data_IF_130426683602
#
_entry.id   IF_130426683602
#
_cell.length_a   1.000
_cell.length_b   1.000
_cell.length_c   1.000
_cell.angle_alpha   90.00
_cell.angle_beta   90.00
_cell.angle_gamma   90.00
#
_symmetry.space_group_name_H-M   'P 1'
#
loop_
_entity.id
_entity.type
_entity.pdbx_description
1 polymer ?
#
# COMPACT_ATOMS: atom_id res chain seq x y z
N UNK A 1 -18.84 -24.02 5.36
CA UNK A 1 -17.48 -23.63 4.62
C UNK A 1 -16.85 -22.76 5.01
N UNK A 2 -15.75 -23.54 6.03
CA UNK A 2 -15.08 -22.04 6.28
C UNK A 2 -13.41 -22.46 5.70
N UNK A 3 -13.11 -21.83 5.24
CA UNK A 3 -12.00 -20.83 4.43
C UNK A 3 -10.25 -21.36 5.25
N UNK A 4 -9.94 -22.48 5.37
CA UNK A 4 -9.06 -22.40 6.53
C UNK A 4 -7.99 -21.63 5.94
N UNK A 5 -7.79 -20.39 6.66
CA UNK A 5 -7.02 -19.28 6.71
C UNK A 5 -5.42 -20.42 7.06
N UNK A 6 -4.96 -19.76 6.04
CA UNK A 6 -3.09 -20.65 5.59
C UNK A 6 -2.59 -20.54 7.28
N UNK A 7 -2.12 -20.95 8.18
CA UNK A 7 -1.54 -20.56 9.38
C UNK A 7 -0.44 -21.49 8.98
N UNK A 8 0.88 -20.49 8.91
CA UNK A 8 2.16 -20.57 8.80
C UNK A 8 2.21 -21.21 10.27
N UNK A 9 2.38 -22.42 10.71
CA UNK A 9 2.84 -22.96 12.28
C UNK A 9 4.18 -23.30 11.71
N UNK A 10 5.29 -23.62 12.66
CA UNK A 10 6.45 -24.54 12.77
C UNK A 10 7.02 -24.50 14.53
N UNK A 11 7.65 -25.51 14.28
CA UNK A 11 7.93 -26.53 15.38
C UNK A 11 9.31 -25.55 15.74
N UNK A 12 10.12 -26.23 17.16
CA UNK A 12 11.51 -25.60 17.58
C UNK A 12 12.59 -25.89 16.54
N UNK A 13 11.97 -27.26 16.26
CA UNK A 13 13.41 -27.75 15.03
C UNK A 13 13.24 -27.68 14.21
N UNK A 14 12.36 -26.81 13.18
CA UNK A 14 11.62 -25.88 11.93
C UNK A 14 13.18 -25.19 12.57
N UNK A 15 12.73 -23.94 13.28
CA UNK A 15 13.00 -22.72 13.22
C UNK A 15 14.62 -22.92 13.64
N UNK A 16 15.18 -23.96 14.11
CA UNK A 16 16.40 -24.46 14.45
C UNK A 16 17.17 -24.58 13.46
N UNK A 17 16.21 -25.75 12.66
CA UNK A 17 16.79 -25.77 10.96
C UNK A 17 17.23 -24.62 10.18
N UNK A 18 16.17 -23.31 10.47
CA UNK A 18 16.13 -22.42 9.60
C UNK A 18 17.67 -21.64 10.50
N UNK A 19 18.10 -21.90 11.41
CA UNK A 19 19.13 -21.11 11.68
C UNK A 19 18.01 -20.16 12.90
N UNK A 20 17.20 -20.16 13.43
CA UNK A 20 16.85 -19.18 14.85
C UNK A 20 16.84 -20.08 15.61
N UNK A 21 17.66 -19.07 16.73
CA UNK A 21 18.21 -19.85 17.98
C UNK A 21 17.15 -19.75 18.86
N UNK A 22 17.17 -20.55 19.85
CA UNK A 22 16.38 -20.35 21.26
C UNK A 22 16.25 -18.88 21.75
N UNK A 23 17.11 -18.57 22.09
CA UNK A 23 17.53 -16.92 22.27
C UNK A 23 16.65 -16.15 21.69
N UNK A 24 17.01 -16.26 20.09
CA UNK A 24 16.50 -15.17 18.63
C UNK A 24 14.69 -15.59 18.93
N UNK A 25 14.32 -16.73 18.93
CA UNK A 25 13.13 -17.39 19.38
C UNK A 25 12.20 -16.68 20.52
N UNK A 26 13.05 -16.98 21.71
CA UNK A 26 12.56 -15.66 23.06
C UNK A 26 12.03 -14.12 22.62
N UNK A 27 12.98 -13.89 22.01
CA UNK A 27 12.92 -12.59 21.65
C UNK A 27 11.38 -11.76 20.70
N UNK A 28 11.53 -12.71 20.01
CA UNK A 28 10.54 -12.87 18.64
C UNK A 28 8.96 -13.12 19.45
N UNK A 29 9.11 -13.93 20.19
CA UNK A 29 7.46 -13.86 21.32
C UNK A 29 7.72 -12.94 22.22
N UNK A 30 8.50 -12.36 22.66
CA UNK A 30 8.47 -11.22 23.70
C UNK A 30 8.08 -10.35 22.80
N UNK A 31 8.83 -9.86 21.67
CA UNK A 31 8.39 -8.79 20.61
C UNK A 31 7.08 -9.26 19.62
N UNK A 32 5.97 -10.36 19.95
CA UNK A 32 4.76 -10.59 18.87
C UNK A 32 4.92 -11.10 17.71
N UNK A 33 6.15 -10.97 17.06
CA UNK A 33 6.51 -11.31 15.63
C UNK A 33 5.73 -13.33 15.93
N UNK A 34 5.94 -13.78 16.48
CA UNK A 34 5.48 -15.48 16.96
C UNK A 34 4.45 -14.75 18.27
N UNK A 35 3.71 -16.13 18.30
CA UNK A 35 3.27 -16.70 19.24
C UNK A 35 2.82 -18.06 19.51
N UNK A 36 3.36 -18.47 20.52
CA UNK A 36 3.60 -19.50 21.65
C UNK A 36 2.14 -20.56 21.29
N UNK A 37 1.37 -20.99 20.88
CA UNK A 37 0.59 -22.11 20.75
C UNK A 37 0.22 -23.71 21.54
N UNK A 38 1.87 -24.38 22.10
CA UNK A 38 1.80 -25.14 22.56
C UNK A 38 3.33 -25.76 22.78
N UNK A 39 3.37 -26.46 23.50
CA UNK A 39 4.96 -26.92 24.05
C UNK A 39 5.85 -27.29 22.40
N UNK A 40 6.65 -26.45 22.57
CA UNK A 40 7.68 -26.46 21.36
C UNK A 40 7.15 -25.97 19.84
N UNK A 41 6.03 -25.67 19.74
CA UNK A 41 4.56 -25.43 18.27
C UNK A 41 4.43 -23.61 18.18
N UNK A 42 4.88 -23.44 17.48
CA UNK A 42 4.44 -21.67 16.59
C UNK A 42 3.95 -21.36 16.54
N UNK A 43 3.44 -19.84 15.92
CA UNK A 43 2.84 -19.93 14.84
C UNK A 43 3.37 -17.92 14.51
N UNK A 44 3.83 -18.15 13.15
CA UNK A 44 3.87 -16.73 12.94
C UNK A 44 2.89 -15.91 12.76
N UNK A 45 2.56 -15.30 13.93
CA UNK A 45 1.74 -14.02 13.68
C UNK A 45 2.16 -13.17 12.62
N UNK A 46 1.00 -12.90 11.75
CA UNK A 46 1.17 -12.64 10.21
C UNK A 46 0.01 -11.39 10.74
N UNK A 47 1.42 -10.68 11.85
CA UNK A 47 0.79 -9.16 12.20
C UNK A 47 0.48 -8.25 11.31
N UNK A 48 -0.67 -8.05 10.94
CA UNK A 48 -1.56 -6.32 10.64
C UNK A 48 -0.71 -5.40 11.10
N UNK A 49 0.14 -5.41 12.17
CA UNK A 49 1.08 -4.80 13.04
C UNK A 49 2.66 -5.51 13.00
N UNK A 50 3.27 -5.80 12.03
CA UNK A 50 4.62 -6.07 11.89
C UNK A 50 5.11 -4.71 12.06
N UNK A 51 5.56 -4.19 13.46
CA UNK A 51 6.28 -3.40 13.93
C UNK A 51 7.20 -3.70 13.48
N UNK A 52 8.05 -4.48 12.31
CA UNK A 52 9.62 -3.71 11.81
C UNK A 52 9.17 -1.86 11.19
N UNK A 53 9.53 -1.38 11.73
CA UNK A 53 9.33 0.62 11.05
C UNK A 53 9.07 0.89 9.68
N UNK A 54 8.54 1.72 9.16
CA UNK A 54 7.75 1.75 8.02
C UNK A 54 8.99 1.17 7.26
N UNK A 55 10.09 1.18 7.34
CA UNK A 55 10.91 0.41 6.25
C UNK A 55 10.08 -1.06 5.73
N UNK A 56 9.19 -1.63 6.38
CA UNK A 56 8.51 -3.24 5.91
C UNK A 56 7.96 -3.18 4.75
N UNK A 57 7.17 -1.84 4.36
CA UNK A 57 6.35 -1.58 3.30
C UNK A 57 7.23 -1.15 2.54
N UNK A 58 8.56 -0.10 2.78
CA UNK A 58 9.25 0.29 1.70
C UNK A 58 10.44 -0.55 0.98
N UNK A 59 10.65 -1.60 1.81
CA UNK A 59 11.70 -2.94 1.62
C UNK A 59 10.55 -3.32 0.37
N UNK A 60 9.43 -4.10 0.88
CA UNK A 60 8.63 -4.99 -0.49
C UNK A 60 8.28 -4.34 -1.52
N UNK A 61 7.98 -2.87 -1.68
CA UNK A 61 7.82 -1.70 -2.86
C UNK A 61 9.11 -1.70 -3.33
N UNK A 62 10.25 -1.72 -2.64
CA UNK A 62 11.36 -1.39 -3.29
C UNK A 62 11.55 -2.86 -4.48
N UNK A 63 11.51 -4.11 -3.57
CA UNK A 63 11.88 -5.14 -4.38
C UNK A 63 10.96 -5.71 -5.48
N UNK A 64 9.92 -4.92 -4.88
CA UNK A 64 8.88 -5.37 -6.99
C UNK A 64 9.32 -4.11 -7.95
N UNK A 65 9.68 -2.96 -7.28
CA UNK A 65 10.15 -1.95 -8.00
C UNK A 65 11.39 -2.49 -8.93
N UNK A 66 12.25 -3.36 -8.86
CA UNK A 66 13.22 -3.93 -8.79
C UNK A 66 12.98 -4.29 -10.38
N UNK A 67 11.87 -5.48 -10.35
CA UNK A 67 11.28 -5.56 -11.04
C UNK A 67 10.50 -4.94 -12.52
N UNK A 68 9.45 -4.06 -11.62
CA UNK A 68 8.96 -3.04 -12.48
C UNK A 68 10.02 -1.83 -12.34
N UNK A 69 11.16 -1.41 -13.04
CA UNK A 69 11.61 -0.50 -12.40
C UNK A 69 10.76 1.49 -13.13
N UNK A 70 9.80 0.76 -14.05
CA UNK A 70 8.98 2.05 -14.98
C UNK A 70 8.28 2.30 -13.22
N UNK A 71 7.88 1.88 -12.49
CA UNK A 71 6.62 1.59 -11.68
C UNK A 71 6.18 2.66 -10.86
N UNK A 72 5.05 3.56 -10.40
CA UNK A 72 5.12 4.48 -9.83
C UNK A 72 4.04 3.98 -8.76
N UNK A 73 3.98 4.41 -7.19
CA UNK A 73 3.58 3.72 -6.48
C UNK A 73 2.41 4.71 -6.47
N UNK A 74 0.62 4.34 -6.42
CA UNK A 74 -0.25 5.08 -5.98
C UNK A 74 -1.69 4.08 -4.92
N UNK A 75 -3.10 4.83 -5.67
CA UNK A 75 -3.84 3.97 -4.75
C UNK A 75 -3.79 3.83 -3.62
N UNK A 76 -4.11 2.95 -2.74
CA UNK A 76 -4.26 2.52 -1.00
C UNK A 76 -2.88 2.47 -0.70
N UNK A 77 -1.90 1.89 -1.73
CA UNK A 77 -0.58 1.91 -1.07
C UNK A 77 -0.08 3.33 -0.72
N UNK A 78 -0.11 4.38 -2.07
CA UNK A 78 0.45 5.39 -1.80
C UNK A 78 -0.65 6.05 -0.50
N UNK A 79 -1.69 6.04 -0.13
CA UNK A 79 -2.39 6.40 1.38
C UNK A 79 -1.92 5.93 2.27
N UNK A 80 -1.17 4.24 2.38
CA UNK A 80 -0.08 4.12 3.56
C UNK A 80 0.75 5.06 3.79
N UNK A 81 1.96 5.06 2.67
CA UNK A 81 3.11 5.86 2.96
C UNK A 81 2.79 7.13 3.09
N UNK A 82 1.61 7.89 2.81
CA UNK A 82 1.03 9.04 3.24
C UNK A 82 0.43 8.83 4.88
N UNK A 83 0.78 7.69 5.35
CA UNK A 83 0.31 6.91 7.01
C UNK A 83 -0.91 7.61 7.07
N UNK A 84 -2.01 7.72 5.85
CA UNK A 84 -3.82 7.99 5.88
C UNK A 84 -4.51 6.21 5.07
N UNK A 85 -5.84 6.35 5.86
CA UNK A 85 -6.06 5.49 5.79
C UNK A 85 -5.56 4.01 6.61
N UNK A 86 -7.09 3.50 6.86
CA UNK A 86 -6.50 1.62 7.07
C UNK A 86 -5.98 0.71 6.20
N UNK A 87 -5.07 -0.07 7.04
CA UNK A 87 -4.41 -0.77 6.14
C UNK A 87 -5.16 -2.31 5.78
N UNK A 88 -5.94 -2.24 5.21
CA UNK A 88 -7.18 -3.15 4.21
C UNK A 88 -6.58 -4.11 3.22
N UNK A 89 -5.35 -3.54 2.44
CA UNK A 89 -4.77 -4.37 0.99
C UNK A 89 -3.37 -5.30 1.51
N UNK A 90 -3.41 -6.19 1.36
CA UNK A 90 -1.87 -7.12 1.29
C UNK A 90 -1.34 -6.73 -0.14
N UNK A 91 -1.74 -6.07 -1.31
CA UNK A 91 -1.32 -5.92 -2.59
C UNK A 91 -0.90 -4.47 -2.36
N UNK A 92 0.19 -4.25 -3.21
CA UNK A 92 1.09 -3.50 -3.79
C UNK A 92 0.22 -2.66 -4.86
N UNK A 93 0.31 -1.64 -5.31
CA UNK A 93 -0.31 -0.69 -6.46
C UNK A 93 0.34 0.08 -6.83
N UNK A 94 0.71 -0.46 -7.80
CA UNK A 94 1.64 0.28 -9.21
C UNK A 94 1.11 0.43 -10.41
N UNK A 95 1.30 1.69 -10.77
CA UNK A 95 0.97 2.58 -12.08
C UNK A 95 2.01 2.46 -12.42
N UNK A 96 1.56 1.92 -14.11
CA UNK A 96 2.60 1.47 -14.97
C UNK A 96 2.45 2.51 -16.76
N UNK A 97 3.21 2.62 -17.18
CA UNK A 97 2.75 3.37 -18.35
C UNK A 97 2.41 1.81 -19.76
N UNK A 98 1.12 2.13 -19.98
CA UNK A 98 0.36 1.29 -21.12
C UNK A 98 1.51 -0.02 -22.00
N UNK A 99 2.15 1.47 -22.45
CA UNK A 99 3.11 0.71 -23.67
C UNK A 99 4.73 -0.08 -22.88
N UNK A 100 4.19 -0.45 -21.77
CA UNK A 100 5.86 -1.15 -21.15
C UNK A 100 4.75 -1.75 -19.48
N UNK A 101 4.20 -2.82 -19.62
CA UNK A 101 3.35 -3.52 -19.07
C UNK A 101 4.29 -4.57 -18.60
N UNK A 102 5.07 -5.15 -17.28
CA UNK A 102 5.96 -5.61 -16.80
C UNK A 102 4.99 -7.09 -17.25
N UNK A 103 5.71 -7.77 -17.97
CA UNK A 103 5.68 -10.06 -18.29
C UNK A 103 5.66 -10.52 -17.07
N UNK A 104 6.26 -10.33 -16.43
CA UNK A 104 6.18 -10.99 -15.41
C UNK A 104 4.52 -11.40 -14.25
N UNK A 105 4.24 -12.19 -14.10
CA UNK A 105 3.54 -11.97 -12.97
C UNK A 105 3.92 -11.93 -11.49
N UNK A 106 3.60 -11.06 -10.91
CA UNK A 106 4.23 -11.16 -9.29
C UNK A 106 2.66 -11.07 -8.21
N UNK A 107 3.02 -12.23 -7.42
CA UNK A 107 2.11 -12.14 -6.03
C UNK A 107 1.97 -10.37 -5.90
N UNK A 108 0.62 -10.74 -5.15
CA UNK A 108 0.60 -9.47 -4.16
C UNK A 108 0.47 -7.57 -4.78
N UNK A 109 0.71 -8.21 -6.46
CA UNK A 109 0.75 -6.85 -7.36
C UNK A 109 -0.38 -6.42 -8.02
N UNK A 110 -1.25 -5.43 -7.85
CA UNK A 110 -2.26 -4.60 -8.48
C UNK A 110 -1.71 -3.88 -9.31
N UNK A 111 -1.09 -4.21 -10.97
CA UNK A 111 -1.12 -2.89 -11.24
C UNK A 111 -2.52 -2.03 -12.21
N UNK A 112 -1.58 -0.87 -12.52
CA UNK A 112 -2.57 -0.05 -12.81
C UNK A 112 -2.08 0.63 -14.59
N UNK A 113 -2.29 -0.07 -15.58
CA UNK A 113 -1.86 0.88 -16.54
C UNK A 113 -2.46 1.98 -17.19
N UNK A 114 -2.01 3.17 -17.70
CA UNK A 114 -2.06 4.33 -17.56
C UNK A 114 -1.26 4.78 -19.00
N UNK A 115 -1.79 5.78 -19.95
CA UNK A 115 -1.07 6.43 -21.22
C UNK A 115 0.60 7.13 -20.61
N UNK A 116 1.26 6.71 -21.24
CA UNK A 116 2.69 7.37 -21.34
C UNK A 116 2.65 8.87 -20.91
N UNK A 117 1.81 9.40 -21.27
CA UNK A 117 1.48 10.82 -20.73
C UNK A 117 1.48 11.58 -19.67
N UNK A 118 0.27 10.37 -18.69
CA UNK A 118 -0.48 10.37 -17.84
C UNK A 118 0.59 9.38 -16.28
N UNK A 119 1.17 9.04 -16.98
CA UNK A 119 1.98 7.80 -15.90
C UNK A 119 2.87 8.77 -14.70
N UNK A 120 3.34 9.99 -14.70
CA UNK A 120 4.39 10.65 -14.19
C UNK A 120 4.03 11.77 -14.05
N UNK A 121 2.58 12.56 -14.00
CA UNK A 121 1.65 13.38 -13.90
C UNK A 121 1.67 13.69 -12.33
N UNK A 122 2.02 14.79 -11.54
CA UNK A 122 2.06 14.92 -10.19
C UNK A 122 2.77 13.36 -9.24
N UNK A 123 3.68 13.47 -9.12
CA UNK A 123 4.85 12.60 -8.68
C UNK A 123 5.48 13.13 -7.92
N UNK A 124 6.10 12.24 -6.63
CA UNK A 124 7.06 12.98 -5.64
C UNK A 124 7.99 11.46 -5.32
N UNK A 125 9.30 11.78 -4.31
CA UNK A 125 9.74 10.49 -4.34
C UNK A 125 9.63 10.91 -2.50
N UNK A 126 9.16 9.48 -1.83
CA UNK A 126 9.21 9.09 -0.68
C UNK A 126 10.03 8.12 -0.57
N UNK A 127 11.00 8.00 0.66
CA UNK A 127 12.06 6.99 0.74
C UNK A 127 12.55 6.38 -0.46
N UNK A 128 12.93 7.05 -1.49
CA UNK A 128 13.63 6.51 -2.30
C UNK A 128 12.12 5.83 -3.58
N UNK A 129 11.25 6.15 -3.16
CA UNK A 129 10.16 5.08 -4.19
C UNK A 129 9.39 6.41 -4.90
N UNK A 130 9.04 6.14 -6.40
CA UNK A 130 8.13 7.41 -6.89
C UNK A 130 6.54 7.32 -6.54
N UNK A 131 5.71 7.68 -6.10
CA UNK A 131 4.64 8.01 -5.36
C UNK A 131 3.91 8.99 -6.06
N UNK A 132 2.27 8.59 -6.27
CA UNK A 132 1.37 9.75 -6.47
C UNK A 132 1.38 10.73 -5.79
N UNK A 133 1.02 12.17 -5.38
CA UNK A 133 1.00 12.98 -4.95
C UNK A 133 -0.55 12.36 -4.61
N UNK A 134 -0.53 13.30 -3.31
CA UNK A 134 -2.17 12.24 -2.30
C UNK A 134 -3.20 13.36 -2.90
N UNK A 135 -3.11 14.48 -3.74
CA UNK A 135 -4.51 15.08 -5.03
C UNK A 135 -3.93 13.81 -5.47
N UNK A 136 -3.82 13.47 -6.70
CA UNK A 136 -3.52 12.50 -7.49
C UNK A 136 -4.08 11.49 -6.99
N UNK A 137 -3.38 10.90 -6.04
CA UNK A 137 -4.15 9.68 -5.17
C UNK A 137 -5.42 9.35 -5.18
N UNK A 138 -5.83 10.68 -4.34
CA UNK A 138 -7.61 10.50 -4.43
C UNK A 138 -8.42 10.33 -5.65
N UNK A 139 -7.79 11.14 -6.17
CA UNK A 139 -8.44 10.99 -7.83
C UNK A 139 -8.66 9.71 -8.55
N UNK A 140 -7.25 9.29 -8.48
CA UNK A 140 -6.99 7.93 -9.33
C UNK A 140 -7.75 6.95 -8.50
N UNK A 141 -7.96 7.04 -7.28
CA UNK A 141 -8.89 6.06 -6.47
C UNK A 141 -10.42 6.22 -6.53
N UNK A 142 -10.68 7.56 -6.68
CA UNK A 142 -12.20 7.70 -7.14
C UNK A 142 -12.72 7.75 -8.87
N UNK A 143 -11.56 7.74 -9.67
CA UNK A 143 -11.73 7.72 -11.15
C UNK A 143 -12.10 6.05 -11.27
N UNK A 144 -11.15 5.66 -10.92
CA UNK A 144 -11.04 4.16 -11.18
C UNK A 144 -11.90 3.14 -10.17
N UNK A 145 -12.53 4.11 -9.22
CA UNK A 145 -13.48 2.98 -8.28
C UNK A 145 -12.85 1.88 -7.63
N UNK A 146 -11.89 2.21 -7.10
CA UNK A 146 -11.01 1.54 -6.16
C UNK A 146 -11.13 1.87 -4.48
N UNK A 147 -12.25 2.99 -4.54
CA UNK A 147 -12.58 3.55 -3.18
C UNK A 147 -13.98 4.43 -3.57
N UNK A 148 -14.59 3.81 -2.29
CA UNK A 148 -15.79 4.92 -2.28
C UNK A 148 -15.85 6.17 -2.19
N UNK A 149 -16.68 7.48 -3.17
CA UNK A 149 -16.48 8.68 -2.25
C UNK A 149 -16.80 8.88 -1.16
N UNK A 150 -17.21 8.41 -0.23
CA UNK A 150 -17.66 8.66 1.36
C UNK A 150 -16.20 8.62 2.09
N UNK A 151 -15.26 7.34 2.06
CA UNK A 151 -14.26 6.92 1.78
C UNK A 151 -12.75 8.16 1.71
N UNK A 152 -12.78 8.49 0.54
CA UNK A 152 -12.12 9.21 0.00
C UNK A 152 -12.36 10.49 0.86
N UNK A 153 -13.38 11.27 0.81
CA UNK A 153 -13.66 12.14 1.54
C UNK A 153 -13.19 12.14 3.27
N UNK A 154 -13.39 11.16 3.85
CA UNK A 154 -12.84 10.87 5.26
C UNK A 154 -11.05 10.92 5.08
N UNK A 155 -10.49 10.11 4.15
CA UNK A 155 -9.03 10.32 3.80
C UNK A 155 -8.63 11.58 3.97
N UNK A 156 -9.48 12.52 3.02
CA UNK A 156 -8.96 14.11 2.57
C UNK A 156 -9.19 14.81 4.20
N UNK A 157 -10.12 14.43 5.16
CA UNK A 157 -10.29 15.23 6.13
C UNK A 157 -9.02 14.74 7.37
N UNK A 158 -8.53 13.70 6.69
CA UNK A 158 -7.71 12.73 7.70
C UNK A 158 -6.31 13.41 7.64
N UNK A 159 -6.22 13.79 6.45
CA UNK A 159 -4.95 14.66 5.52
C UNK A 159 -5.04 15.87 5.98
N UNK A 160 -6.29 16.44 6.46
CA UNK A 160 -5.88 18.00 6.72
C UNK A 160 -6.09 17.93 8.30
N UNK A 161 -6.43 16.94 8.87
CA UNK A 161 -6.31 17.19 10.60
C UNK A 161 -4.56 16.82 10.62
N UNK A 162 -4.12 15.77 9.73
CA UNK A 162 -2.59 15.20 10.05
C UNK A 162 -1.38 16.22 9.78
N UNK A 163 -2.12 17.61 9.47
CA UNK A 163 -1.63 18.69 8.74
C UNK A 163 -0.38 18.15 7.36
N UNK A 164 -1.36 17.25 6.73
CA UNK A 164 -0.08 16.68 5.16
C UNK A 164 -1.00 17.65 4.33
N UNK A 165 -0.27 17.88 3.24
CA UNK A 165 -0.38 19.04 2.22
C UNK A 165 -1.43 17.94 1.50
N UNK A 166 -2.54 19.20 1.49
CA UNK A 166 -3.87 18.32 0.24
C UNK A 166 -4.79 19.60 -0.47
N UNK A 167 -5.26 20.49 -1.03
CA UNK A 167 -5.75 21.00 -1.93
C UNK A 167 -6.60 21.07 -2.40
N UNK A 168 -8.04 21.03 -2.23
CA UNK A 168 -9.47 21.22 -3.49
C UNK A 168 -8.96 21.78 -4.65
N UNK A 169 -8.02 23.22 -5.06
CA UNK A 169 -8.13 23.66 -5.84
C UNK A 169 -6.72 23.17 -6.91
N UNK A 170 -5.47 22.08 -6.35
CA UNK A 170 -4.33 21.57 -7.17
C UNK A 170 -5.38 20.00 -7.85
N UNK A 171 -6.35 19.11 -6.68
CA UNK A 171 -7.68 18.47 -7.40
C UNK A 171 -7.42 18.54 -8.24
N UNK A 172 -8.64 19.96 -8.28
CA UNK A 172 -9.27 20.52 -9.56
C UNK A 172 -8.31 20.68 -11.00
N UNK A 173 -7.46 20.91 -10.61
CA UNK A 173 -5.76 21.43 -11.71
C UNK A 173 -5.68 20.22 -12.08
N UNK A 174 -5.42 19.44 -11.23
CA UNK A 174 -5.15 17.86 -11.70
C UNK A 174 -6.08 16.63 -12.51
N UNK A 175 -7.20 17.15 -12.38
CA UNK A 175 -8.79 16.59 -12.51
C UNK A 175 -8.89 17.19 -13.91
N UNK A 176 -8.27 17.77 -14.67
CA UNK A 176 -8.45 17.85 -15.75
C UNK A 176 -7.30 17.24 -16.64
N UNK A 177 -6.33 16.88 -16.28
CA UNK A 177 -4.90 16.51 -17.19
C UNK A 177 -5.17 14.51 -17.10
N UNK A 178 -6.35 14.28 -15.57
CA UNK A 178 -6.39 12.55 -15.62
C UNK A 178 -7.22 12.16 -16.03
N UNK A 179 -8.37 13.33 -16.82
CA UNK A 179 -9.43 12.70 -16.77
C UNK A 179 -10.65 12.66 -15.95
N UNK A 180 -10.21 13.32 -15.08
CA UNK A 180 -11.23 12.91 -13.29
C UNK A 180 -12.35 13.90 -13.48
N UNK A 181 -12.32 14.97 -14.31
CA UNK A 181 -13.13 16.33 -14.14
C UNK A 181 -14.92 15.97 -13.80
N UNK A 182 -15.60 14.68 -14.21
CA UNK A 182 -16.90 14.61 -13.60
C UNK A 182 -16.63 14.14 -12.10
N UNK A 183 -16.16 13.49 -11.95
CA UNK A 183 -15.96 12.31 -10.54
C UNK A 183 -15.25 14.01 -9.36
N UNK A 184 -14.37 14.52 -10.13
CA UNK A 184 -13.83 16.04 -9.42
C UNK A 184 -15.28 16.81 -8.87
N UNK A 185 -15.77 17.15 -9.58
CA UNK A 185 -17.75 17.63 -9.96
C UNK A 185 -17.97 16.86 -8.49
N UNK A 186 -18.26 15.58 -8.86
CA UNK A 186 -18.93 15.39 -7.44
C UNK A 186 -18.46 14.91 -6.30
N UNK A 187 -17.23 15.05 -5.92
CA UNK A 187 -16.04 15.39 -4.95
C UNK A 187 -16.53 16.53 -4.29
N UNK A 188 -16.33 17.61 -5.21
CA UNK A 188 -16.85 19.12 -4.41
C UNK A 188 -18.00 19.06 -4.19
N UNK A 189 -18.99 18.43 -4.61
CA UNK A 189 -20.64 18.90 -3.93
C UNK A 189 -20.91 18.11 -2.66
N UNK A 190 -19.66 16.67 -2.25
CA UNK A 190 -19.90 16.06 -1.48
C UNK A 190 -18.80 16.88 0.42
N UNK A 191 -18.24 17.82 -0.54
CA UNK A 191 -17.00 18.31 0.59
C UNK A 191 -17.14 19.78 1.18
N UNK A 192 -18.05 20.33 0.45
CA UNK A 192 -18.77 21.63 0.56
C UNK A 192 -20.06 21.28 0.74
#
# INVERSE_FOLDING_TARGET
MFARKKLFLFSTEEARSLGVSPQLLAVYLKRGYVEKLSHGIYRLVKSEHSVLNDTGLESIILEKLKIIPQGVIGFKTALRLYGLGEALSSEIDIIVPSSNIPKRVLEDVKLYPVPKNVHRISTKVISRIRVTSLERTLLDLMRRDEMPLSEVVVIYREAQNKKIPVSLSKMKGLSEKLYAKKVMEIFLKVII
#
